data_IF_608797521911
#
_entry.id   IF_608797521911
#
_cell.length_a   1.000
_cell.length_b   1.000
_cell.length_c   1.000
_cell.angle_alpha   90.00
_cell.angle_beta   90.00
_cell.angle_gamma   90.00
#
_symmetry.space_group_name_H-M   'P 1'
#
loop_
_entity.id
_entity.type
_entity.pdbx_description
1 polymer ?
#
# COMPACT_ATOMS: atom_id res chain seq x y z
N UNK A 1 -31.72 -8.81 35.78
CA UNK A 1 -30.40 -8.50 35.97
C UNK A 1 -30.05 -7.60 37.56
N UNK A 2 -28.93 -8.03 38.46
CA UNK A 2 -28.60 -6.97 38.84
C UNK A 2 -28.19 -5.87 38.90
N UNK A 3 -28.45 -4.54 39.80
CA UNK A 3 -28.23 -3.65 39.62
C UNK A 3 -26.87 -3.47 40.64
N UNK A 4 -26.00 -2.96 40.81
CA UNK A 4 -25.06 -2.50 41.71
C UNK A 4 -25.35 -1.48 41.95
N UNK A 5 -25.18 -0.12 41.72
CA UNK A 5 -25.32 1.16 42.44
C UNK A 5 -24.84 1.97 43.39
N UNK A 6 -23.31 1.21 42.93
CA UNK A 6 -22.34 2.14 43.69
C UNK A 6 -20.69 2.09 43.24
N UNK A 7 -21.28 2.17 41.44
CA UNK A 7 -19.60 1.75 40.90
C UNK A 7 -18.29 2.45 41.06
N UNK A 8 -17.28 2.55 41.74
CA UNK A 8 -16.34 2.83 41.92
C UNK A 8 -15.26 2.12 42.58
N UNK A 9 -13.97 3.31 42.37
CA UNK A 9 -12.71 2.23 42.60
C UNK A 9 -12.29 1.77 44.02
N UNK A 10 -13.26 2.18 44.75
CA UNK A 10 -13.04 1.28 46.08
C UNK A 10 -13.32 0.00 46.63
N UNK A 11 -14.24 -0.04 45.30
CA UNK A 11 -15.36 -1.72 45.25
C UNK A 11 -14.63 -2.71 43.76
N UNK A 12 -13.60 -1.80 43.57
CA UNK A 12 -12.59 -2.82 42.23
C UNK A 12 -11.55 -2.87 42.95
N UNK A 13 -11.64 -4.77 43.12
CA UNK A 13 -10.45 -5.37 43.75
C UNK A 13 -9.14 -5.82 42.09
N UNK A 14 -8.06 -5.02 42.53
CA UNK A 14 -7.49 -6.26 41.52
C UNK A 14 -6.17 -6.79 42.15
N UNK A 15 -6.28 -7.92 41.16
CA UNK A 15 -5.29 -9.22 41.56
C UNK A 15 -4.00 -8.82 40.93
N UNK A 16 -3.31 -9.52 41.45
CA UNK A 16 -1.99 -9.55 40.84
C UNK A 16 -1.87 -9.91 39.91
N UNK A 17 -2.57 -11.28 39.55
CA UNK A 17 -2.74 -11.36 38.02
C UNK A 17 -2.88 -10.55 36.80
N UNK A 18 -3.81 -8.64 37.55
CA UNK A 18 -4.04 -7.93 36.41
C UNK A 18 -5.33 -8.27 36.78
N UNK A 19 -6.63 -9.33 37.19
CA UNK A 19 -7.54 -9.33 36.84
C UNK A 19 -8.60 -8.33 37.87
N UNK A 20 -9.38 -7.56 37.33
CA UNK A 20 -10.26 -6.67 38.32
C UNK A 20 -12.19 -7.58 38.57
N UNK A 21 -11.89 -7.24 39.99
CA UNK A 21 -13.20 -8.17 40.05
C UNK A 21 -14.03 -6.69 41.16
N UNK A 22 -15.19 -6.55 40.20
CA UNK A 22 -16.28 -5.56 41.13
C UNK A 22 -16.45 -6.34 42.77
N UNK A 23 -16.77 -5.57 43.78
CA UNK A 23 -17.14 -6.07 44.63
C UNK A 23 -18.34 -5.22 45.53
N UNK A 24 -18.99 -5.62 46.59
CA UNK A 24 -19.95 -5.09 47.16
C UNK A 24 -21.20 -4.11 46.69
N UNK A 25 -22.03 -5.25 45.81
CA UNK A 25 -23.47 -5.29 44.94
C UNK A 25 -24.23 -4.37 46.17
N UNK A 26 -24.82 -3.33 46.28
CA UNK A 26 -26.07 -3.00 46.92
C UNK A 26 -25.95 -2.62 48.43
N UNK A 27 -25.65 -1.01 48.39
CA UNK A 27 -26.13 -0.32 49.51
C UNK A 27 -26.33 1.09 49.66
N UNK A 28 -26.02 1.13 48.87
CA UNK A 28 -25.52 3.05 48.14
C UNK A 28 -26.56 3.70 48.60
N UNK A 29 -28.19 3.75 48.39
CA UNK A 29 -29.39 4.87 48.45
C UNK A 29 -29.40 5.48 49.61
N UNK A 30 -29.37 4.66 50.74
CA UNK A 30 -29.59 5.35 52.34
C UNK A 30 -28.43 6.45 52.75
N UNK A 31 -28.28 6.96 51.98
CA UNK A 31 -26.77 7.86 52.22
C UNK A 31 -27.00 9.63 51.97
N UNK A 32 -28.30 9.81 51.32
CA UNK A 32 -28.73 11.22 51.17
C UNK A 32 -29.50 11.43 51.86
N UNK A 33 -29.25 11.06 53.44
CA UNK A 33 -29.71 12.05 54.78
C UNK A 33 -29.18 13.04 55.43
N UNK A 34 -29.93 14.07 55.45
CA UNK A 34 -29.67 15.64 55.22
C UNK A 34 -28.22 15.37 56.78
N UNK A 35 -27.20 16.17 56.28
CA UNK A 35 -26.31 16.84 57.09
C UNK A 35 -24.54 16.25 56.92
N UNK A 36 -24.54 15.33 56.22
CA UNK A 36 -23.17 15.00 55.94
C UNK A 36 -22.34 15.85 55.37
N UNK A 37 -21.07 16.52 55.99
CA UNK A 37 -20.08 17.36 55.52
C UNK A 37 -19.28 17.37 54.32
N UNK A 38 -19.36 17.37 53.13
CA UNK A 38 -18.42 17.51 52.46
C UNK A 38 -18.37 16.45 51.35
N UNK A 39 -18.48 16.31 49.67
CA UNK A 39 -18.59 15.15 48.64
C UNK A 39 -16.88 15.04 49.05
N UNK A 40 -16.16 15.09 49.64
CA UNK A 40 -14.43 15.04 49.85
C UNK A 40 -14.32 13.53 49.91
N UNK A 41 -15.08 12.31 50.19
CA UNK A 41 -14.89 11.09 50.15
C UNK A 41 -15.53 10.46 48.65
N UNK A 42 -15.96 11.45 48.38
CA UNK A 42 -15.66 11.19 46.18
C UNK A 42 -16.66 9.99 46.42
N UNK A 43 -17.69 9.69 46.70
CA UNK A 43 -18.88 8.70 46.76
C UNK A 43 -19.95 9.39 45.85
N UNK A 44 -20.55 10.53 46.09
CA UNK A 44 -21.43 11.26 45.01
C UNK A 44 -20.74 11.70 43.93
N UNK A 45 -19.67 12.13 43.82
CA UNK A 45 -18.59 12.00 42.54
C UNK A 45 -18.64 11.17 41.28
N UNK A 46 -18.91 9.58 41.73
CA UNK A 46 -19.60 8.83 41.00
C UNK A 46 -20.49 8.27 40.80
N UNK A 47 -21.22 9.15 40.90
CA UNK A 47 -23.23 8.61 41.11
C UNK A 47 -23.76 9.46 39.41
N UNK A 48 -24.30 8.82 38.83
CA UNK A 48 -25.29 9.66 38.02
C UNK A 48 -26.41 10.41 38.16
N UNK A 49 -26.36 11.67 37.14
CA UNK A 49 -27.34 12.66 37.87
C UNK A 49 -28.18 12.51 38.16
N UNK A 50 -28.85 11.21 37.36
CA UNK A 50 -30.41 11.03 38.10
C UNK A 50 -30.69 10.25 39.50
N UNK A 51 -29.43 9.59 39.98
CA UNK A 51 -29.46 9.09 41.22
C UNK A 51 -29.09 10.41 42.20
N UNK A 52 -28.17 10.87 41.98
CA UNK A 52 -27.61 12.30 42.66
C UNK A 52 -29.06 13.24 43.12
N UNK A 53 -29.68 13.44 42.18
CA UNK A 53 -31.48 13.78 41.76
C UNK A 53 -32.57 13.17 42.73
N UNK A 54 -32.16 11.82 43.49
CA UNK A 54 -32.90 11.21 44.07
C UNK A 54 -33.60 9.86 43.24
N UNK A 55 -33.58 9.38 42.06
CA UNK A 55 -33.93 8.09 41.40
C UNK A 55 -33.12 7.11 41.99
N UNK A 56 -33.99 5.96 41.53
CA UNK A 56 -33.32 5.13 42.08
C UNK A 56 -32.05 4.37 40.73
N UNK A 57 -31.37 3.87 41.75
CA UNK A 57 -30.15 3.23 40.82
C UNK A 57 -30.51 2.31 39.75
N UNK A 58 -30.08 2.83 38.68
CA UNK A 58 -30.36 1.76 37.50
C UNK A 58 -29.05 1.54 36.80
N UNK A 59 -29.09 0.15 35.54
CA UNK A 59 -28.40 -0.56 34.59
C UNK A 59 -27.70 0.96 34.24
N UNK A 60 -28.25 1.78 33.67
CA UNK A 60 -27.72 3.01 32.82
C UNK A 60 -27.06 3.83 34.05
N UNK A 61 -27.10 4.20 35.30
CA UNK A 61 -26.66 4.83 36.81
C UNK A 61 -25.19 3.75 36.68
N UNK A 62 -25.24 2.59 36.78
CA UNK A 62 -24.08 1.65 36.59
C UNK A 62 -22.91 1.73 35.23
N UNK A 63 -23.49 2.23 34.37
CA UNK A 63 -22.99 2.41 33.11
C UNK A 63 -22.59 4.10 33.20
N UNK A 64 -22.73 5.21 33.71
CA UNK A 64 -22.41 6.03 34.10
C UNK A 64 -20.82 6.10 35.15
N UNK A 65 -21.39 5.36 36.18
CA UNK A 65 -20.37 5.15 37.18
C UNK A 65 -19.25 4.06 36.47
N UNK A 66 -19.15 3.39 35.49
CA UNK A 66 -17.88 3.06 35.28
C UNK A 66 -17.08 3.64 34.46
N UNK A 67 -18.42 4.73 33.49
CA UNK A 67 -17.57 5.65 32.74
C UNK A 67 -16.77 6.95 33.41
N UNK A 68 -17.54 6.80 35.27
CA UNK A 68 -16.61 7.89 35.66
C UNK A 68 -15.11 7.13 36.66
N UNK A 69 -15.60 6.42 36.69
CA UNK A 69 -14.15 4.98 37.09
C UNK A 69 -13.40 5.20 35.60
N UNK A 70 -13.73 4.99 34.63
CA UNK A 70 -12.91 4.84 33.39
C UNK A 70 -12.07 6.49 33.37
N UNK A 71 -12.94 7.35 33.26
CA UNK A 71 -12.44 8.94 33.01
C UNK A 71 -11.10 8.87 34.14
N UNK A 72 -11.49 8.68 35.65
CA UNK A 72 -10.46 8.94 36.71
C UNK A 72 -9.49 7.55 36.58
N UNK A 73 -9.43 6.92 35.72
CA UNK A 73 -8.50 5.86 35.74
C UNK A 73 -7.39 6.45 34.41
N UNK A 74 -8.06 7.37 33.46
CA UNK A 74 -7.36 7.79 32.41
C UNK A 74 -6.62 9.29 32.88
N UNK A 75 -6.93 10.22 33.58
CA UNK A 75 -6.74 11.35 34.45
C UNK A 75 -6.47 11.80 35.23
N UNK A 76 -7.07 10.68 36.40
CA UNK A 76 -6.76 11.31 37.56
C UNK A 76 -7.67 11.99 38.35
N UNK A 77 -8.40 12.24 37.17
CA UNK A 77 -9.50 13.68 38.28
C UNK A 77 -10.78 12.62 37.62
N UNK A 78 -12.09 13.86 38.43
CA UNK A 78 -13.08 13.11 38.18
C UNK A 78 -13.79 13.91 36.84
N UNK A 79 -14.68 13.54 36.19
CA UNK A 79 -15.43 14.39 34.89
C UNK A 79 -15.90 15.62 35.11
N UNK A 80 -16.83 15.77 36.26
CA UNK A 80 -17.43 16.83 37.44
C UNK A 80 -17.11 16.45 38.51
N UNK A 81 -16.38 17.55 38.91
CA UNK A 81 -15.76 18.04 40.56
C UNK A 81 -16.30 18.55 41.13
N UNK A 82 -16.84 18.67 42.31
CA UNK A 82 -17.28 20.12 43.55
C UNK A 82 -17.35 19.74 44.67
N UNK A 83 -17.47 21.08 45.37
CA UNK A 83 -16.83 20.69 46.93
C UNK A 83 -18.26 20.60 48.13
N UNK A 84 -19.66 20.82 47.62
CA UNK A 84 -20.53 20.20 48.13
C UNK A 84 -21.89 19.79 47.35
N UNK A 85 -22.34 19.10 47.97
CA UNK A 85 -23.34 18.75 46.89
C UNK A 85 -24.45 19.68 45.90
N UNK A 86 -24.82 20.38 46.56
CA UNK A 86 -25.61 21.35 45.95
C UNK A 86 -24.90 22.03 44.58
N UNK A 87 -23.31 21.75 44.63
CA UNK A 87 -22.50 22.43 43.86
C UNK A 87 -22.82 21.44 42.94
N UNK A 88 -22.57 20.00 43.48
CA UNK A 88 -22.49 18.77 42.15
C UNK A 88 -23.35 18.71 41.41
N UNK A 89 -24.65 18.72 42.11
CA UNK A 89 -26.05 19.07 41.17
C UNK A 89 -25.93 20.64 39.92
N UNK A 90 -25.78 21.30 40.80
CA UNK A 90 -25.76 22.39 39.45
C UNK A 90 -24.57 22.76 38.49
N UNK A 91 -23.70 21.76 38.50
CA UNK A 91 -22.66 21.85 37.87
C UNK A 91 -23.34 20.79 36.49
N UNK A 92 -23.94 19.34 37.35
CA UNK A 92 -24.75 18.35 36.25
C UNK A 92 -25.70 19.42 35.45
N UNK A 93 -26.58 20.31 35.76
CA UNK A 93 -27.89 21.23 35.62
C UNK A 93 -27.05 21.99 34.36
N UNK A 94 -26.12 22.28 34.50
CA UNK A 94 -25.80 23.40 33.72
C UNK A 94 -24.86 23.14 32.70
N UNK A 95 -24.49 21.84 32.51
CA UNK A 95 -23.64 21.54 31.59
C UNK A 95 -24.44 20.01 31.10
N UNK A 96 -24.46 20.19 29.37
CA UNK A 96 -24.18 19.27 28.46
C UNK A 96 -23.34 18.13 28.59
N UNK A 97 -23.61 16.82 28.38
CA UNK A 97 -22.69 15.76 29.30
C UNK A 97 -21.19 15.92 29.43
N UNK A 98 -20.37 15.33 30.13
CA UNK A 98 -19.05 15.21 30.54
C UNK A 98 -18.51 14.92 29.92
N UNK A 99 -17.96 15.96 28.72
CA UNK A 99 -17.04 15.47 27.53
C UNK A 99 -15.51 15.24 28.07
N UNK A 100 -15.05 14.11 27.44
CA UNK A 100 -13.83 13.83 27.33
C UNK A 100 -12.75 15.26 27.14
N UNK A 101 -12.07 15.80 28.26
CA UNK A 101 -10.98 16.77 28.43
C UNK A 101 -9.48 16.39 28.45
N UNK A 102 -9.66 14.84 29.02
CA UNK A 102 -7.78 14.58 28.94
C UNK A 102 -6.76 14.34 27.90
N UNK A 103 -7.39 15.10 26.36
CA UNK A 103 -6.11 15.03 25.57
C UNK A 103 -6.40 13.72 24.28
N UNK A 104 -5.36 14.04 23.45
CA UNK A 104 -5.69 12.88 22.15
C UNK A 104 -4.37 11.64 22.66
N UNK A 105 -4.81 11.38 23.83
CA UNK A 105 -3.91 10.18 24.11
C UNK A 105 -4.48 9.12 24.43
N UNK A 106 -6.23 8.94 24.10
CA UNK A 106 -7.10 7.77 24.41
C UNK A 106 -7.29 7.52 22.73
N UNK A 107 -7.26 6.64 21.67
CA UNK A 107 -8.38 6.57 20.51
C UNK A 107 -9.79 7.04 20.18
N UNK A 108 -9.79 7.66 19.07
CA UNK A 108 -10.95 8.20 19.21
C UNK A 108 -12.48 7.29 19.69
N UNK A 109 -12.43 5.48 19.24
CA UNK A 109 -13.87 5.12 19.74
C UNK A 109 -13.42 5.01 20.84
N UNK A 110 -13.11 5.25 21.74
CA UNK A 110 -12.86 5.15 23.05
C UNK A 110 -13.36 6.02 23.88
N UNK A 111 -12.92 7.67 23.21
CA UNK A 111 -13.19 8.65 23.62
C UNK A 111 -14.95 9.08 23.80
N UNK A 112 -15.11 8.68 22.20
CA UNK A 112 -16.92 8.49 21.97
C UNK A 112 -17.99 7.29 22.89
N UNK A 113 -17.32 6.51 23.19
CA UNK A 113 -17.46 5.72 24.21
C UNK A 113 -17.39 6.29 25.79
N UNK A 114 -16.63 6.41 25.99
CA UNK A 114 -16.52 7.25 27.35
C UNK A 114 -17.89 8.92 27.54
N UNK A 115 -17.43 9.54 26.01
CA UNK A 115 -18.80 10.37 26.03
C UNK A 115 -20.02 9.90 25.98
N UNK A 116 -20.28 8.89 25.90
CA UNK A 116 -21.65 7.98 25.87
C UNK A 116 -21.92 7.72 27.05
N UNK A 117 -21.50 7.09 27.81
CA UNK A 117 -21.41 6.53 29.14
C UNK A 117 -21.52 7.48 29.90
N UNK A 118 -20.82 8.78 29.78
CA UNK A 118 -21.17 10.09 30.72
C UNK A 118 -21.98 10.84 30.17
N UNK A 119 -23.02 10.55 29.13
CA UNK A 119 -24.50 10.88 29.01
C UNK A 119 -25.24 11.52 29.92
N UNK A 120 -25.91 13.09 30.26
CA UNK A 120 -26.76 12.88 31.08
C UNK A 120 -28.01 12.23 31.31
N UNK A 121 -28.33 11.88 30.15
CA UNK A 121 -29.66 11.38 30.14
C UNK A 121 -29.50 9.76 29.65
N UNK A 122 -29.98 8.90 30.73
CA UNK A 122 -29.70 7.68 31.07
C UNK A 122 -30.26 6.77 29.98
N UNK A 123 -31.43 7.07 29.12
CA UNK A 123 -31.35 6.42 27.68
C UNK A 123 -30.61 6.58 26.60
N UNK A 124 -29.53 7.54 26.64
CA UNK A 124 -28.72 7.82 25.51
C UNK A 124 -27.33 7.02 25.73
N UNK A 125 -27.43 6.16 27.10
CA UNK A 125 -26.08 5.68 27.42
C UNK A 125 -25.86 4.22 26.89
N UNK A 126 -25.24 3.71 26.32
CA UNK A 126 -25.06 2.60 25.52
C UNK A 126 -25.29 1.27 27.50
N UNK A 127 -25.83 0.06 26.66
CA UNK A 127 -26.00 -0.76 27.84
C UNK A 127 -24.67 -1.44 28.04
N UNK A 128 -24.48 -2.22 29.03
CA UNK A 128 -23.16 -2.59 29.65
C UNK A 128 -22.49 -3.52 28.61
N UNK A 129 -23.46 -4.64 27.94
CA UNK A 129 -23.41 -5.39 26.61
C UNK A 129 -22.72 -4.54 25.33
N UNK A 130 -23.27 -3.83 24.80
CA UNK A 130 -22.85 -2.65 23.73
C UNK A 130 -21.54 -1.97 24.32
N UNK A 131 -21.60 -1.40 25.89
CA UNK A 131 -19.79 -1.10 26.18
C UNK A 131 -19.31 -1.85 26.42
N UNK A 132 -19.65 -3.35 27.14
CA UNK A 132 -18.49 -4.28 26.37
C UNK A 132 -17.74 -4.47 25.37
N UNK A 133 -18.66 -4.98 24.08
CA UNK A 133 -18.58 -4.88 22.98
C UNK A 133 -17.91 -3.75 22.14
N UNK A 134 -18.10 -2.54 22.34
CA UNK A 134 -17.13 -1.27 22.00
C UNK A 134 -15.51 -1.55 22.63
N UNK A 135 -15.51 -1.90 23.94
CA UNK A 135 -14.27 -1.88 24.57
C UNK A 135 -13.68 -3.30 23.88
N UNK A 136 -14.00 -4.18 23.20
CA UNK A 136 -13.50 -5.21 22.62
C UNK A 136 -12.82 -4.94 21.15
N UNK A 137 -13.52 -4.17 20.59
CA UNK A 137 -13.43 -3.43 19.44
C UNK A 137 -12.33 -2.81 19.30
N UNK A 138 -11.80 -2.01 20.81
CA UNK A 138 -11.18 -0.75 20.66
C UNK A 138 -9.73 -1.51 21.09
N UNK A 139 -9.91 -3.11 21.92
CA UNK A 139 -8.25 -3.81 21.97
C UNK A 139 -8.43 -4.27 20.65
N UNK A 140 -8.62 -4.88 19.49
CA UNK A 140 -8.68 -5.32 18.68
C UNK A 140 -8.31 -4.46 17.82
N UNK A 141 -8.24 -2.77 17.86
CA UNK A 141 -7.35 -1.66 16.74
C UNK A 141 -5.90 -2.13 16.78
N UNK A 142 -5.64 -2.16 17.47
CA UNK A 142 -3.70 -2.73 17.11
C UNK A 142 -3.44 -4.05 15.97
N UNK A 143 -4.15 -5.31 16.29
CA UNK A 143 -4.04 -6.08 15.49
C UNK A 143 -4.41 -5.69 14.05
N UNK A 144 -5.56 -5.11 13.81
CA UNK A 144 -6.39 -4.94 12.82
C UNK A 144 -5.31 -3.92 11.60
N UNK A 145 -4.45 -2.98 12.34
CA UNK A 145 -3.47 -2.13 11.82
C UNK A 145 -2.48 -2.83 11.13
N UNK A 146 -2.34 -3.55 12.08
CA UNK A 146 -1.26 -4.33 11.68
C UNK A 146 -0.96 -5.59 10.43
N UNK A 147 -2.37 -6.35 10.37
CA UNK A 147 -2.44 -7.28 9.65
C UNK A 147 -2.75 -6.26 8.03
N UNK A 148 -3.40 -5.23 8.14
CA UNK A 148 -3.51 -4.36 6.85
C UNK A 148 -2.24 -4.11 6.39
N UNK A 149 -1.14 -3.68 7.15
CA UNK A 149 0.29 -2.87 7.10
C UNK A 149 0.77 -4.57 6.17
N UNK A 150 0.70 -5.22 6.75
CA UNK A 150 1.26 -6.44 6.45
C UNK A 150 1.01 -7.33 4.95
N UNK A 151 -0.41 -6.94 4.74
CA UNK A 151 -1.40 -7.28 3.44
C UNK A 151 -0.62 -6.53 2.36
N UNK A 152 -0.61 -5.19 2.55
CA UNK A 152 -0.16 -3.93 1.62
C UNK A 152 1.66 -4.12 1.34
N UNK A 153 2.31 -4.55 2.22
CA UNK A 153 3.49 -4.77 1.99
C UNK A 153 3.86 -6.53 1.24
N UNK A 154 2.84 -7.76 1.71
CA UNK A 154 3.08 -8.67 0.30
C UNK A 154 2.26 -8.03 -0.89
N UNK A 155 1.37 -7.42 -1.09
CA UNK A 155 0.77 -7.33 -2.25
C UNK A 155 1.89 -6.11 -3.37
N UNK A 156 2.97 -4.84 -2.23
CA UNK A 156 3.72 -4.56 -2.89
C UNK A 156 4.63 -5.14 -4.01
N UNK A 157 5.39 -6.17 -2.87
CA UNK A 157 6.08 -7.02 -3.28
C UNK A 157 5.92 -8.06 -4.34
N UNK A 158 4.95 -8.36 -4.07
CA UNK A 158 4.14 -9.27 -5.26
C UNK A 158 4.25 -8.38 -6.97
N UNK A 159 3.48 -7.05 -6.68
CA UNK A 159 3.93 -6.33 -7.69
C UNK A 159 4.84 -6.04 -8.71
N UNK A 160 6.35 -5.93 -7.66
CA UNK A 160 7.39 -5.45 -8.01
C UNK A 160 7.74 -6.98 -8.63
N UNK A 161 7.78 -7.97 -7.74
CA UNK A 161 8.39 -9.23 -8.71
C UNK A 161 7.33 -9.46 -9.71
N UNK A 162 6.78 -8.88 -10.34
CA UNK A 162 6.04 -9.14 -11.06
C UNK A 162 6.45 -7.96 -12.00
N UNK A 163 6.56 -6.63 -11.91
CA UNK A 163 7.55 -6.44 -12.88
C UNK A 163 8.83 -6.40 -13.07
N UNK A 164 9.42 -7.18 -12.28
CA UNK A 164 11.01 -7.46 -12.64
C UNK A 164 10.53 -8.47 -13.32
N UNK A 165 10.06 -9.65 -13.55
CA UNK A 165 9.63 -10.51 -14.13
C UNK A 165 9.20 -10.12 -15.57
N UNK A 166 8.74 -9.62 -15.52
CA UNK A 166 8.03 -9.18 -17.06
C UNK A 166 9.15 -8.17 -17.86
N UNK A 167 10.06 -7.13 -17.14
CA UNK A 167 11.25 -6.82 -17.43
C UNK A 167 12.09 -7.85 -17.78
N UNK A 168 12.49 -8.13 -17.07
CA UNK A 168 13.20 -9.45 -17.45
C UNK A 168 13.49 -10.25 -18.52
N UNK A 169 11.88 -10.82 -18.81
CA UNK A 169 11.29 -11.33 -20.18
C UNK A 169 11.55 -10.54 -21.16
N UNK A 170 11.04 -9.54 -20.99
CA UNK A 170 11.19 -8.43 -22.36
C UNK A 170 12.39 -8.16 -22.94
N UNK A 171 13.16 -7.84 -22.16
CA UNK A 171 14.17 -7.70 -22.25
C UNK A 171 15.84 -9.14 -22.43
N UNK A 172 15.61 -10.06 -21.96
CA UNK A 172 15.63 -11.50 -22.70
C UNK A 172 14.90 -11.61 -24.17
N UNK A 173 13.87 -11.19 -24.43
CA UNK A 173 13.17 -11.87 -25.88
C UNK A 173 13.69 -10.88 -26.64
N UNK A 174 14.21 -9.39 -26.43
CA UNK A 174 15.14 -8.60 -27.37
C UNK A 174 16.25 -9.21 -27.77
N UNK A 175 17.01 -9.17 -27.10
CA UNK A 175 17.99 -10.21 -27.36
C UNK A 175 18.04 -11.43 -27.58
N UNK A 176 17.03 -12.29 -27.85
CA UNK A 176 17.05 -13.25 -28.99
C UNK A 176 16.53 -12.73 -30.19
N UNK A 177 15.94 -11.82 -30.22
CA UNK A 177 15.50 -10.79 -31.53
C UNK A 177 16.90 -10.89 -32.32
N UNK A 178 17.89 -9.88 -31.66
CA UNK A 178 18.98 -9.19 -31.97
C UNK A 178 19.96 -10.56 -32.17
N UNK A 179 20.26 -11.63 -31.61
CA UNK A 179 21.22 -12.17 -32.22
C UNK A 179 20.55 -13.26 -33.11
N UNK A 180 19.12 -13.75 -33.33
CA UNK A 180 18.62 -13.95 -34.31
C UNK A 180 18.49 -13.49 -36.03
N UNK A 181 18.89 -11.90 -35.80
CA UNK A 181 19.00 -11.00 -37.12
C UNK A 181 20.18 -11.37 -37.68
N UNK A 182 21.27 -11.27 -36.24
CA UNK A 182 22.53 -10.75 -36.32
C UNK A 182 23.06 -12.61 -37.29
N UNK A 183 22.50 -13.68 -36.69
CA UNK A 183 22.99 -14.75 -37.77
C UNK A 183 22.04 -15.15 -39.17
N UNK A 184 21.09 -14.63 -39.09
CA UNK A 184 20.74 -14.49 -40.54
C UNK A 184 21.22 -13.96 -41.48
N UNK A 185 21.52 -12.60 -40.63
CA UNK A 185 22.46 -11.77 -41.84
C UNK A 185 23.96 -12.19 -42.01
N UNK A 186 24.61 -12.74 -41.00
CA UNK A 186 25.88 -13.43 -41.21
C UNK A 186 26.03 -14.47 -42.00
N UNK A 187 25.16 -15.74 -42.36
CA UNK A 187 24.78 -16.75 -43.33
C UNK A 187 24.23 -16.51 -44.45
N UNK A 188 23.75 -15.30 -44.55
CA UNK A 188 23.01 -15.01 -46.27
C UNK A 188 24.03 -14.25 -46.63
N UNK A 189 25.08 -13.60 -45.73
CA UNK A 189 26.29 -12.95 -46.39
C UNK A 189 27.32 -14.15 -46.81
N UNK A 190 27.37 -15.05 -46.31
CA UNK A 190 28.44 -16.33 -46.36
C UNK A 190 27.72 -17.16 -47.69
N UNK A 191 26.36 -17.10 -47.45
CA UNK A 191 25.92 -17.89 -48.91
C UNK A 191 25.86 -17.29 -50.30
N UNK A 192 26.04 -16.21 -50.06
CA UNK A 192 25.76 -14.83 -51.24
C UNK A 192 27.55 -15.26 -52.01
N UNK A 193 28.45 -15.21 -50.59
CA UNK A 193 30.10 -15.05 -51.36
C UNK A 193 30.28 -16.61 -51.57
N UNK A 194 29.49 -17.76 -51.40
CA UNK A 194 29.44 -18.90 -51.43
C UNK A 194 29.21 -19.01 -53.58
N UNK A 195 28.03 -18.46 -53.55
CA UNK A 195 27.27 -18.40 -54.84
C UNK A 195 27.62 -17.67 -55.89
N UNK A 196 28.17 -16.52 -55.54
CA UNK A 196 29.56 -15.65 -56.40
C UNK A 196 30.59 -16.18 -56.53
N UNK A 197 30.79 -16.94 -55.86
CA UNK A 197 32.45 -17.40 -56.22
C UNK A 197 32.57 -19.02 -57.18
N UNK A 198 31.50 -19.78 -56.41
CA UNK A 198 31.10 -20.85 -57.20
C UNK A 198 29.99 -20.19 -58.66
N UNK A 199 29.65 -19.09 -59.02
CA UNK A 199 28.92 -19.04 -59.89
C UNK A 199 29.34 -19.60 -61.35
N UNK A 200 28.28 -20.36 -62.03
CA UNK A 200 28.77 -21.29 -63.18
C UNK A 200 29.65 -20.25 -64.55
N UNK A 201 29.17 -19.21 -64.50
CA UNK A 201 29.96 -18.25 -65.62
C UNK A 201 31.50 -17.83 -64.96
N UNK A 202 31.88 -17.60 -63.46
CA UNK A 202 33.37 -17.81 -62.90
C UNK A 202 33.67 -19.25 -63.45
N UNK A 203 33.48 -20.52 -62.61
CA UNK A 203 34.01 -21.38 -63.03
C UNK A 203 34.13 -22.14 -64.13
N UNK A 204 33.68 -21.23 -65.43
CA UNK A 204 33.65 -21.71 -66.64
C UNK A 204 34.82 -20.48 -67.22
N UNK A 205 35.32 -20.17 -67.00
CA UNK A 205 36.17 -18.83 -67.15
C UNK A 205 37.46 -19.38 -66.85
N UNK A 206 37.75 -20.29 -66.30
CA UNK A 206 38.77 -20.80 -65.61
C UNK A 206 39.79 -19.94 -64.86
N UNK A 207 41.11 -20.57 -64.90
CA UNK A 207 42.44 -19.68 -63.95
C UNK A 207 42.37 -18.63 -64.28
N UNK A 208 42.14 -17.87 -65.46
CA UNK A 208 42.41 -16.43 -66.11
C UNK A 208 41.17 -15.72 -65.82
N UNK A 209 40.30 -15.90 -65.03
CA UNK A 209 39.32 -14.95 -64.56
C UNK A 209 40.19 -13.31 -63.90
N UNK A 210 39.70 -12.19 -64.26
CA UNK A 210 39.71 -10.91 -63.84
C UNK A 210 39.17 -10.65 -62.51
N UNK A 211 39.37 -10.32 -61.96
CA UNK A 211 39.34 -9.13 -60.10
C UNK A 211 37.94 -8.66 -60.75
N UNK A 212 37.58 -7.67 -62.48
CA UNK A 212 36.56 -6.98 -62.50
C UNK A 212 35.37 -8.27 -62.82
N UNK A 213 35.90 -8.99 -63.67
CA UNK A 213 34.66 -10.16 -63.93
C UNK A 213 33.87 -10.75 -62.96
N UNK A 214 34.68 -10.81 -61.71
CA UNK A 214 34.04 -11.25 -60.49
C UNK A 214 33.04 -10.14 -59.80
N UNK A 215 33.78 -9.33 -59.79
CA UNK A 215 32.96 -7.77 -59.37
C UNK A 215 31.47 -6.92 -60.37
N UNK A 216 31.29 -7.64 -61.13
CA UNK A 216 30.61 -7.37 -62.67
C UNK A 216 29.20 -8.34 -61.99
N UNK A 217 30.03 -9.95 -62.19
CA UNK A 217 29.21 -10.77 -61.58
C UNK A 217 28.21 -10.59 -60.40
N UNK A 218 28.99 -10.05 -59.20
CA UNK A 218 28.78 -9.96 -58.46
C UNK A 218 27.49 -8.53 -58.14
N UNK A 219 27.53 -7.29 -58.93
CA UNK A 219 26.56 -6.59 -59.06
C UNK A 219 25.82 -7.48 -59.54
N UNK A 220 25.35 -7.94 -60.76
CA UNK A 220 24.33 -8.74 -61.17
C UNK A 220 23.24 -9.60 -60.15
N UNK A 221 24.35 -10.15 -59.50
CA UNK A 221 23.80 -10.91 -58.85
C UNK A 221 23.28 -10.42 -57.30
N UNK A 222 23.70 -9.49 -56.62
CA UNK A 222 23.58 -8.70 -55.88
C UNK A 222 21.80 -7.76 -56.37
N UNK A 223 21.89 -7.40 -57.72
CA UNK A 223 20.16 -6.90 -57.83
C UNK A 223 19.24 -7.77 -58.23
N UNK A 224 19.62 -8.97 -58.44
CA UNK A 224 19.03 -10.25 -58.58
C UNK A 224 18.50 -10.57 -56.70
N UNK A 225 19.16 -11.17 -56.18
CA UNK A 225 19.00 -12.13 -55.04
C UNK A 225 18.84 -11.50 -53.88
N UNK A 226 19.22 -10.37 -53.78
CA UNK A 226 18.95 -9.31 -52.57
C UNK A 226 18.42 -8.47 -52.90
N UNK A 227 17.45 -7.92 -53.58
CA UNK A 227 16.49 -7.05 -54.02
C UNK A 227 15.66 -6.66 -52.57
N UNK A 228 15.38 -7.89 -52.20
CA UNK A 228 13.89 -8.00 -50.95
C UNK A 228 14.67 -7.33 -49.89
N UNK A 229 16.42 -7.41 -49.54
CA UNK A 229 17.27 -7.27 -48.62
C UNK A 229 18.08 -5.67 -48.69
N UNK A 230 17.22 -4.74 -48.68
CA UNK A 230 17.95 -3.47 -49.18
C UNK A 230 19.64 -3.08 -48.48
N UNK A 231 19.13 -3.53 -47.17
CA UNK A 231 20.65 -3.17 -46.05
C UNK A 231 21.47 -4.07 -46.30
N UNK A 232 21.19 -5.22 -47.05
CA UNK A 232 22.22 -5.98 -47.32
C UNK A 232 22.98 -6.38 -48.92
N UNK A 233 22.00 -5.81 -49.63
CA UNK A 233 22.47 -5.19 -51.25
C UNK A 233 23.07 -3.77 -51.09
N UNK A 234 22.93 -2.95 -50.12
CA UNK A 234 22.98 -1.74 -49.95
C UNK A 234 25.14 -1.84 -49.73
N UNK A 235 25.42 -3.07 -48.80
CA UNK A 235 26.61 -3.28 -48.28
C UNK A 235 27.43 -3.73 -48.84
N UNK A 236 26.76 -4.63 -49.58
CA UNK A 236 27.22 -5.56 -50.70
C UNK A 236 27.68 -4.57 -51.98
N UNK A 237 26.94 -3.98 -52.44
CA UNK A 237 27.00 -3.07 -53.37
C UNK A 237 28.31 -2.05 -52.86
N UNK A 238 28.12 -1.62 -51.74
CA UNK A 238 29.02 -0.54 -50.90
C UNK A 238 30.68 -1.02 -51.22
N UNK A 239 30.57 -2.06 -51.31
CA UNK A 239 31.64 -3.36 -51.09
C UNK A 239 32.20 -3.09 -52.17
N UNK A 240 31.75 -3.86 -53.49
CA UNK A 240 31.95 -3.85 -54.82
C UNK A 240 32.46 -2.35 -55.10
N UNK A 241 31.85 -1.41 -55.17
CA UNK A 241 32.35 -0.08 -55.29
C UNK A 241 33.54 0.04 -55.08
N UNK A 242 33.72 -0.22 -53.78
CA UNK A 242 35.06 0.51 -53.15
C UNK A 242 36.03 -0.99 -53.95
N UNK A 243 35.99 -1.64 -54.12
CA UNK A 243 36.95 -2.75 -55.14
C UNK A 243 36.97 -2.43 -56.04
N UNK A 244 36.08 -2.11 -57.13
CA UNK A 244 36.12 -1.11 -58.44
C UNK A 244 37.01 0.15 -57.99
N UNK A 245 36.38 1.15 -57.61
CA UNK A 245 37.47 2.26 -57.64
C UNK A 245 38.84 1.88 -56.99
N UNK A 246 39.24 0.72 -56.35
CA UNK A 246 40.79 0.64 -55.64
C UNK A 246 41.66 -0.18 -57.09
N UNK A 247 40.57 -0.45 -58.24
CA UNK A 247 41.08 -1.13 -59.29
C UNK A 247 41.11 -0.20 -60.67
N UNK A 248 40.93 1.47 -59.93
CA UNK A 248 40.57 2.53 -61.17
C UNK A 248 39.30 2.49 -61.93
N UNK A 249 38.57 1.46 -61.45
CA UNK A 249 37.14 2.29 -62.44
C UNK A 249 36.58 3.12 -61.72
N UNK A 250 36.79 4.31 -61.48
CA UNK A 250 35.90 5.27 -60.96
C UNK A 250 34.62 5.48 -61.27
N UNK A 251 34.78 5.88 -62.25
CA UNK A 251 33.50 6.31 -62.70
C UNK A 251 32.26 4.78 -62.64
N UNK A 252 32.13 3.96 -62.83
CA UNK A 252 31.87 3.09 -62.38
C UNK A 252 31.28 2.51 -61.10
N UNK A 253 32.32 3.03 -59.99
CA UNK A 253 32.26 2.79 -58.56
C UNK A 253 31.24 3.83 -58.31
N UNK A 254 31.62 4.90 -58.68
CA UNK A 254 30.83 6.12 -58.07
C UNK A 254 28.83 5.74 -58.67
N UNK A 255 28.33 5.51 -59.55
CA UNK A 255 27.26 4.81 -59.83
C UNK A 255 27.05 3.84 -59.12
N UNK A 256 28.19 2.69 -58.85
CA UNK A 256 27.73 1.54 -57.10
C UNK A 256 27.69 2.30 -55.92
N UNK A 257 28.20 3.37 -55.97
CA UNK A 257 28.01 3.75 -54.43
C UNK A 257 26.34 4.63 -54.46
N UNK A 258 26.27 5.23 -55.46
CA UNK A 258 24.60 5.99 -55.53
C UNK A 258 23.53 4.69 -55.56
N UNK A 259 24.01 3.65 -55.95
CA UNK A 259 23.20 2.34 -55.81
C UNK A 259 22.92 1.88 -54.64
N UNK A 260 24.09 1.56 -53.79
CA UNK A 260 23.83 1.53 -52.65
C UNK A 260 23.36 1.88 -51.67
N UNK A 261 23.60 2.89 -51.89
CA UNK A 261 22.86 4.58 -51.40
C UNK A 261 21.29 4.65 -51.11
N UNK A 262 20.76 4.57 -52.46
CA UNK A 262 19.49 4.03 -52.45
C UNK A 262 18.96 3.06 -52.13
N UNK A 263 19.78 1.84 -51.94
CA UNK A 263 19.41 0.73 -51.41
C UNK A 263 19.37 0.63 -49.14
N UNK A 264 20.31 1.42 -49.20
CA UNK A 264 20.35 1.92 -47.51
C UNK A 264 18.86 2.94 -46.96
N UNK A 265 18.92 3.64 -48.26
CA UNK A 265 17.63 5.12 -48.02
C UNK A 265 16.77 4.10 -48.09
N UNK A 266 15.86 2.66 -48.54
CA UNK A 266 14.67 2.00 -48.37
C UNK A 266 14.61 1.08 -47.61
N UNK A 267 15.96 0.51 -46.79
CA UNK A 267 15.82 -0.18 -45.69
C UNK A 267 15.26 0.69 -44.30
#
# INVERSE_FOLDING_TARGET
>A
GIVHGDVKASNVMVEPSGRAVLMDFGAGIDLLRDGDPAVTAGSPLSMAPEVLAGRPASFEGDVYGTGVLFFRLFTGRYPVAAETLEELLGRHDAAPSARWRGGDRLPRPLRRLLDAMLDRSPGERPTAGETLAALRAVEDLPRRRRRRLSLATVLASLLLALAATTTGWVLAQRSAREAEAARVDAESTTSFLSDLLLAPDIVKKGPDVRVLDVMDQARNQADTDLGDRPLLQGRILWLIGRVKASLGQGDEALEIFRDAESALATA
#
